data_IF_940912559111
#
_entry.id   IF_940912559111
#
_cell.length_a   1.000
_cell.length_b   1.000
_cell.length_c   1.000
_cell.angle_alpha   90.00
_cell.angle_beta   90.00
_cell.angle_gamma   90.00
#
_symmetry.space_group_name_H-M   'P 1'
#
loop_
_entity.id
_entity.type
_entity.pdbx_description
1 polymer ?
#
# COMPACT_ATOMS: atom_id res chain seq x y z
N UNK A 1 -9.79 2.23 8.87
CA UNK A 1 -9.37 1.30 7.98
C UNK A 1 -10.79 0.97 7.26
N UNK A 2 -10.35 1.01 6.50
CA UNK A 2 -11.19 -0.15 4.42
C UNK A 2 -11.04 -1.05 4.48
N UNK A 3 -12.24 -1.90 4.43
CA UNK A 3 -11.86 -3.60 4.32
C UNK A 3 -13.05 -3.84 3.12
N UNK A 4 -12.43 -4.86 2.83
CA UNK A 4 -13.01 -5.87 1.44
C UNK A 4 -12.77 -7.11 1.56
N UNK A 5 -13.44 -7.85 0.87
CA UNK A 5 -13.41 -9.32 1.06
C UNK A 5 -12.39 -9.58 0.20
N UNK A 6 -11.26 -10.60 0.36
CA UNK A 6 -10.10 -10.97 0.12
C UNK A 6 -10.05 -11.63 -0.90
N UNK A 7 -11.60 -12.60 -0.67
CA UNK A 7 -12.18 -13.23 -2.22
C UNK A 7 -13.48 -13.41 -2.22
N UNK A 8 -13.93 -12.98 -2.97
CA UNK A 8 -15.56 -13.29 -3.66
C UNK A 8 -16.11 -14.88 -3.62
N UNK A 9 -14.93 -15.72 -4.47
CA UNK A 9 -15.30 -16.68 -4.74
C UNK A 9 -15.13 -17.71 -3.45
N UNK A 10 -15.88 -18.79 -4.06
CA UNK A 10 -16.27 -19.93 -2.77
C UNK A 10 -16.16 -21.23 -3.56
N UNK A 11 -15.62 -22.53 -2.58
CA UNK A 11 -15.01 -23.80 -2.96
C UNK A 11 -16.05 -24.49 -3.07
N UNK A 12 -16.05 -25.29 -3.88
CA UNK A 12 -16.93 -26.39 -4.24
C UNK A 12 -17.16 -27.07 -3.58
N UNK A 13 -18.97 -27.17 -2.77
CA UNK A 13 -18.53 -28.42 -1.38
C UNK A 13 -18.81 -30.22 -2.48
N UNK A 14 -18.77 -29.67 -3.64
CA UNK A 14 -18.70 -31.32 -4.71
C UNK A 14 -19.88 -31.56 -4.79
N UNK A 15 -20.17 -31.48 -6.77
CA UNK A 15 -21.26 -31.52 -7.64
C UNK A 15 -22.49 -30.38 -7.84
N UNK A 16 -21.92 -29.05 -6.92
CA UNK A 16 -22.20 -27.67 -7.73
C UNK A 16 -21.66 -27.38 -9.34
N UNK A 17 -22.35 -26.87 -10.02
CA UNK A 17 -21.91 -26.37 -10.77
C UNK A 17 -20.95 -25.28 -10.69
N UNK A 18 -19.90 -24.97 -11.82
CA UNK A 18 -19.28 -23.97 -11.53
C UNK A 18 -19.76 -23.20 -12.55
N UNK A 19 -19.24 -21.89 -12.03
CA UNK A 19 -19.89 -20.23 -12.38
C UNK A 19 -20.46 -19.64 -11.49
N UNK A 20 -20.45 -18.19 -11.89
CA UNK A 20 -20.98 -16.74 -10.69
C UNK A 20 -19.25 -16.94 -9.55
N UNK A 21 -19.56 -17.01 -8.50
CA UNK A 21 -18.64 -16.98 -7.56
C UNK A 21 -18.18 -18.54 -7.22
N UNK A 22 -18.72 -19.84 -7.52
CA UNK A 22 -18.27 -21.14 -7.33
C UNK A 22 -17.19 -21.39 -8.00
N UNK A 23 -16.33 -22.10 -7.34
CA UNK A 23 -15.44 -22.71 -8.04
C UNK A 23 -15.55 -23.92 -8.72
N UNK A 24 -14.42 -24.49 -9.29
CA UNK A 24 -14.41 -25.70 -10.00
C UNK A 24 -13.17 -26.54 -8.30
N UNK A 25 -12.72 -25.44 -7.54
CA UNK A 25 -12.04 -26.19 -6.57
C UNK A 25 -12.65 -26.70 -5.49
N UNK A 26 -12.20 -27.84 -5.28
CA UNK A 26 -13.94 -28.37 -4.26
C UNK A 26 -12.99 -28.28 -2.67
N UNK A 27 -13.89 -28.09 -2.01
CA UNK A 27 -13.92 -27.63 0.00
C UNK A 27 -12.66 -28.46 0.47
N UNK A 28 -13.08 -30.32 0.05
CA UNK A 28 -13.14 -31.24 0.48
C UNK A 28 -11.48 -31.10 0.21
N UNK A 29 -10.92 -31.11 -0.88
CA UNK A 29 -9.12 -31.08 -1.66
C UNK A 29 -8.30 -29.79 -0.55
N UNK A 30 -8.94 -28.54 -0.38
CA UNK A 30 -8.68 -27.76 0.38
C UNK A 30 -8.49 -27.77 1.84
N UNK A 31 -9.30 -28.20 2.12
CA UNK A 31 -9.64 -28.76 3.86
C UNK A 31 -8.49 -29.67 4.09
N UNK A 32 -8.43 -30.97 3.18
CA UNK A 32 -7.16 -31.97 3.11
C UNK A 32 -6.00 -31.64 3.28
N UNK A 33 -5.31 -30.49 2.24
CA UNK A 33 -4.30 -30.22 2.13
C UNK A 33 -3.65 -28.67 3.36
N UNK A 34 -4.43 -28.16 3.84
CA UNK A 34 -4.70 -27.64 4.33
C UNK A 34 -4.27 -28.29 5.78
N UNK A 35 -4.76 -29.12 6.33
CA UNK A 35 -4.62 -30.06 7.42
C UNK A 35 -3.55 -30.74 7.48
N UNK A 36 -3.21 -31.22 6.02
CA UNK A 36 -2.01 -32.54 5.91
C UNK A 36 -0.66 -31.47 6.24
N UNK A 37 -0.61 -29.65 5.02
CA UNK A 37 0.64 -28.84 5.62
C UNK A 37 1.04 -28.83 7.16
N UNK A 38 -0.37 -28.69 8.04
CA UNK A 38 -0.23 -28.12 9.51
C UNK A 38 0.65 -29.27 9.95
N UNK A 39 -0.41 -30.84 9.75
CA UNK A 39 0.37 -31.68 10.41
C UNK A 39 1.73 -32.19 10.04
N UNK A 40 2.17 -32.29 8.96
CA UNK A 40 3.15 -32.43 8.32
C UNK A 40 4.54 -31.22 8.78
N UNK A 41 4.12 -30.29 8.49
CA UNK A 41 5.14 -29.54 8.77
C UNK A 41 4.82 -27.91 9.16
N UNK A 42 3.32 -28.15 9.85
CA UNK A 42 3.35 -27.20 11.16
C UNK A 42 3.12 -25.89 10.39
N UNK A 43 3.13 -25.96 9.18
CA UNK A 43 2.43 -24.53 7.86
C UNK A 43 1.05 -24.19 8.18
N UNK A 44 0.83 -22.85 8.71
CA UNK A 44 -1.06 -22.90 8.82
C UNK A 44 -0.89 -22.15 7.40
N UNK A 45 -2.08 -22.41 6.58
CA UNK A 45 -2.33 -21.73 5.40
C UNK A 45 -3.17 -20.67 5.27
N UNK A 46 -3.41 -20.26 6.38
CA UNK A 46 -4.59 -19.40 6.60
C UNK A 46 -6.35 -20.11 5.84
N UNK A 47 -7.16 -19.28 6.07
CA UNK A 47 -8.26 -19.85 4.91
C UNK A 47 -8.40 -19.28 3.52
N UNK A 48 -9.23 -20.46 3.01
CA UNK A 48 -9.27 -20.07 1.40
C UNK A 48 -10.90 -19.11 1.28
N UNK A 49 -11.32 -18.98 2.25
CA UNK A 49 -12.44 -18.36 1.84
C UNK A 49 -13.17 -17.49 3.11
N UNK A 50 -13.96 -16.54 2.95
CA UNK A 50 -14.37 -15.97 4.52
C UNK A 50 -13.66 -15.12 4.83
N UNK A 51 -12.40 -14.45 4.67
CA UNK A 51 -11.65 -13.65 4.92
C UNK A 51 -11.87 -12.25 4.22
N UNK A 52 -11.39 -11.36 5.07
CA UNK A 52 -11.16 -9.85 4.77
C UNK A 52 -9.37 -9.36 4.54
N UNK A 53 -9.76 -8.38 3.47
CA UNK A 53 -8.49 -8.08 3.24
C UNK A 53 -9.10 -6.26 3.61
N UNK A 54 -7.81 -5.46 4.59
CA UNK A 54 -7.68 -4.47 4.99
C UNK A 54 -6.53 -3.61 5.24
N UNK A 55 -7.39 -2.42 4.87
CA UNK A 55 -5.69 -1.22 5.02
C UNK A 55 -6.10 -0.05 6.13
N UNK A 56 -6.01 -0.65 7.36
CA UNK A 56 -5.50 0.31 8.44
C UNK A 56 -4.85 1.72 8.03
N UNK A 57 -5.21 2.79 8.01
CA UNK A 57 -4.20 3.76 7.85
C UNK A 57 -4.56 4.63 9.71
N UNK A 58 -3.10 5.66 9.75
CA UNK A 58 -3.40 6.36 10.69
C UNK A 58 -2.68 7.86 10.67
N UNK A 59 -3.23 8.81 10.25
CA UNK A 59 -2.77 10.11 9.44
C UNK A 59 -2.83 11.15 10.65
N UNK A 60 -1.36 11.77 10.98
CA UNK A 60 -1.25 12.84 11.70
C UNK A 60 -0.77 13.80 11.13
N UNK A 61 -1.28 15.10 11.07
CA UNK A 61 -1.33 16.87 11.21
C UNK A 61 -0.93 17.71 12.20
N UNK A 62 0.00 18.11 12.24
CA UNK A 62 0.14 19.40 13.27
C UNK A 62 0.74 20.55 12.11
N UNK A 63 -0.01 21.76 12.74
CA UNK A 63 0.62 22.92 11.87
C UNK A 63 0.56 24.38 13.44
N UNK A 64 1.61 24.74 13.23
CA UNK A 64 2.46 25.73 14.05
C UNK A 64 2.61 27.42 13.47
N UNK A 65 1.90 28.43 13.90
CA UNK A 65 2.03 29.72 12.97
C UNK A 65 2.46 30.08 14.11
N UNK A 66 3.25 30.60 14.11
CA UNK A 66 4.72 31.90 14.62
C UNK A 66 4.62 33.17 13.76
N UNK A 67 4.11 34.52 14.37
CA UNK A 67 3.80 35.72 14.24
C UNK A 67 5.45 36.28 14.93
N UNK A 68 6.29 36.94 14.28
CA UNK A 68 7.51 36.98 14.69
C UNK A 68 7.46 38.65 15.23
N UNK A 69 6.75 39.27 14.57
CA UNK A 69 6.16 40.87 13.89
C UNK A 69 5.27 41.06 13.21
N UNK A 70 4.67 42.24 13.06
CA UNK A 70 3.62 42.53 11.72
C UNK A 70 4.44 41.78 10.55
N UNK A 71 5.60 41.73 9.81
CA UNK A 71 6.35 41.73 8.84
C UNK A 71 6.50 40.55 8.92
N UNK A 72 6.62 39.66 9.41
CA UNK A 72 7.03 38.63 9.39
C UNK A 72 6.72 37.51 10.19
N UNK A 73 5.63 36.39 9.50
CA UNK A 73 5.37 35.18 10.10
C UNK A 73 6.14 33.75 9.69
N UNK A 74 5.94 33.04 10.42
CA UNK A 74 6.51 31.64 10.31
C UNK A 74 5.29 30.35 9.99
N UNK A 75 5.22 29.68 9.43
CA UNK A 75 3.96 28.48 9.42
C UNK A 75 5.37 27.17 9.14
N UNK A 76 4.78 26.18 10.24
CA UNK A 76 5.52 25.32 10.33
C UNK A 76 4.19 23.97 9.95
N UNK A 77 4.48 23.14 9.39
CA UNK A 77 3.14 21.78 8.70
C UNK A 77 4.44 20.53 9.43
N UNK A 78 3.64 19.68 9.89
CA UNK A 78 4.30 18.40 10.22
C UNK A 78 2.97 16.90 9.74
N UNK A 79 2.99 16.33 8.98
CA UNK A 79 2.20 15.10 8.62
C UNK A 79 2.98 14.17 8.28
N UNK A 80 1.92 12.99 8.70
CA UNK A 80 2.65 11.46 9.43
C UNK A 80 1.72 10.44 8.72
N UNK A 81 1.92 10.09 7.44
CA UNK A 81 1.12 8.72 7.25
C UNK A 81 1.51 7.45 7.65
N UNK A 82 0.88 6.49 8.60
CA UNK A 82 1.30 5.12 8.56
C UNK A 82 0.40 4.02 7.89
N UNK A 83 0.71 3.63 6.71
CA UNK A 83 -0.68 2.45 6.24
C UNK A 83 -0.27 0.86 5.81
N UNK A 84 -0.89 0.16 6.71
CA UNK A 84 -0.35 -1.30 5.91
C UNK A 84 -1.67 -1.65 5.53
N UNK A 85 -1.77 -2.48 3.71
CA UNK A 85 -2.29 -2.70 3.00
C UNK A 85 -2.13 -4.49 2.83
N UNK A 86 -3.39 -5.20 2.51
CA UNK A 86 -3.10 -6.58 2.37
C UNK A 86 -3.70 -6.12 1.00
N UNK A 87 -2.89 -6.85 0.61
CA UNK A 87 -2.52 -7.15 -1.13
C UNK A 87 -2.77 -8.42 -1.86
N UNK A 88 -3.49 -8.65 -2.96
CA UNK A 88 -3.72 -10.23 -3.32
C UNK A 88 -2.68 -11.06 -3.74
N UNK A 89 -2.18 -12.13 -3.85
CA UNK A 89 -1.08 -13.18 -4.18
C UNK A 89 -0.47 -12.40 -6.15
N UNK A 90 0.62 -12.29 -6.16
CA UNK A 90 1.28 -11.98 -6.88
C UNK A 90 0.67 -12.75 -8.32
N UNK A 91 0.41 -12.59 -9.27
CA UNK A 91 0.37 -13.19 -10.71
C UNK A 91 1.65 -13.43 -11.70
N UNK A 92 2.80 -12.99 -10.77
CA UNK A 92 4.49 -12.74 -11.11
C UNK A 92 5.06 -14.33 -11.60
N UNK A 93 5.48 -15.00 -12.67
CA UNK A 93 6.11 -16.16 -12.92
C UNK A 93 5.13 -17.35 -13.25
N UNK A 94 3.49 -16.71 -13.30
CA UNK A 94 2.59 -17.88 -12.93
C UNK A 94 3.56 -19.01 -14.67
N UNK A 95 4.24 -18.94 -15.01
CA UNK A 95 4.67 -19.92 -16.00
C UNK A 95 3.78 -20.23 -17.19
N UNK A 96 2.57 -19.84 -17.09
CA UNK A 96 1.83 -19.65 -18.57
C UNK A 96 0.72 -20.74 -17.77
N UNK A 97 0.73 -20.70 -16.58
CA UNK A 97 -0.52 -22.04 -16.41
C UNK A 97 -1.76 -21.04 -15.51
N UNK A 98 -1.78 -19.96 -16.00
CA UNK A 98 -3.28 -19.07 -15.46
C UNK A 98 -2.67 -18.20 -14.46
N UNK A 99 -3.86 -17.42 -13.90
CA UNK A 99 -3.66 -16.42 -12.84
C UNK A 99 -3.62 -17.48 -11.72
N UNK A 100 -2.96 -17.20 -10.58
CA UNK A 100 -3.04 -17.45 -8.93
C UNK A 100 -3.81 -17.14 -8.46
N UNK A 101 -4.19 -15.85 -8.52
CA UNK A 101 -5.85 -14.91 -7.99
C UNK A 101 -6.56 -15.69 -8.45
N UNK A 102 -7.80 -15.73 -7.19
CA UNK A 102 -8.66 -16.70 -6.96
C UNK A 102 -10.21 -16.40 -8.16
N UNK A 103 -10.47 -17.52 -8.53
CA UNK A 103 -11.27 -17.23 -9.82
C UNK A 103 -11.86 -18.53 -9.91
N UNK A 104 -12.70 -18.71 -11.11
CA UNK A 104 -13.62 -19.89 -11.65
C UNK A 104 -13.22 -21.20 -11.07
N UNK A 105 -11.73 -21.12 -11.86
CA UNK A 105 -10.77 -22.18 -11.86
C UNK A 105 -9.91 -22.38 -11.03
N UNK A 106 -8.99 -21.43 -10.23
CA UNK A 106 -8.95 -21.83 -8.84
C UNK A 106 -9.15 -21.13 -7.86
N UNK A 107 -8.68 -21.55 -6.42
CA UNK A 107 -8.77 -20.83 -5.12
C UNK A 107 -7.69 -20.65 -4.55
N UNK A 108 -7.06 -19.74 -3.82
CA UNK A 108 -5.97 -19.60 -3.13
C UNK A 108 -6.07 -19.17 -1.62
N UNK A 109 -5.43 -20.09 -0.79
CA UNK A 109 -5.40 -19.56 0.78
C UNK A 109 -4.51 -17.98 0.57
N UNK A 110 -5.73 -17.39 2.13
CA UNK A 110 -5.35 -15.80 2.57
C UNK A 110 -3.69 -15.97 2.68
N UNK A 111 -2.90 -17.10 3.50
CA UNK A 111 -1.61 -16.59 3.89
C UNK A 111 -0.41 -16.59 2.28
N UNK A 112 -0.59 -16.98 1.22
CA UNK A 112 -0.63 -16.67 0.10
C UNK A 112 -0.53 -15.10 -0.16
N UNK A 113 -1.33 -14.16 0.11
CA UNK A 113 -0.98 -12.64 -0.05
C UNK A 113 -0.21 -12.40 0.68
N UNK A 114 0.29 -10.98 0.41
CA UNK A 114 1.67 -10.30 0.88
C UNK A 114 0.85 -8.97 1.67
N UNK A 115 1.64 -8.04 2.16
CA UNK A 115 1.38 -6.55 2.56
C UNK A 115 2.29 -5.44 2.11
N UNK A 116 1.73 -4.51 2.26
CA UNK A 116 2.32 -3.15 1.36
C UNK A 116 2.26 -2.47 3.19
N UNK A 117 3.32 -2.27 3.54
CA UNK A 117 3.54 -0.84 4.94
C UNK A 117 4.21 0.48 4.01
N UNK A 118 3.59 1.34 4.22
CA UNK A 118 3.59 2.58 3.76
C UNK A 118 3.81 3.49 4.68
N UNK A 119 5.00 4.40 5.05
CA UNK A 119 5.43 5.13 5.93
C UNK A 119 5.72 6.63 5.76
N UNK A 120 5.14 7.59 5.60
CA UNK A 120 5.17 8.64 4.90
C UNK A 120 5.13 9.73 5.92
N UNK A 121 6.29 10.62 5.99
CA UNK A 121 6.37 11.99 6.88
C UNK A 121 7.19 12.92 5.78
N UNK A 122 6.18 14.54 6.74
CA UNK A 122 6.40 15.47 5.41
C UNK A 122 6.50 16.72 6.37
N UNK A 123 7.77 17.83 6.12
CA UNK A 123 7.95 18.97 7.10
C UNK A 123 8.16 19.86 6.18
N UNK A 124 6.87 20.85 6.53
CA UNK A 124 7.25 22.19 5.53
C UNK A 124 6.99 22.88 6.51
N UNK A 125 8.49 24.36 6.08
CA UNK A 125 8.59 25.80 6.99
C UNK A 125 7.76 26.43 5.62
N UNK A 126 7.64 27.80 6.03
CA UNK A 126 6.84 28.91 5.31
C UNK A 126 7.17 29.50 5.98
N UNK A 127 8.00 31.11 5.73
CA UNK A 127 7.67 32.06 5.89
C UNK A 127 7.63 32.98 4.98
N UNK A 128 6.75 33.68 5.33
CA UNK A 128 6.10 34.92 4.42
C UNK A 128 6.59 36.34 5.29
N UNK A 129 7.61 37.11 4.43
CA UNK A 129 7.76 38.47 4.96
C UNK A 129 7.67 39.82 3.79
N UNK A 130 7.02 40.84 5.02
CA UNK A 130 7.14 42.22 4.17
C UNK A 130 7.92 43.04 4.38
N UNK A 131 8.37 43.16 2.81
CA UNK A 131 9.73 43.65 3.20
C UNK A 131 9.28 45.30 2.67
N UNK A 132 9.30 46.30 3.63
CA UNK A 132 9.20 47.65 3.61
C UNK A 132 7.16 47.85 3.06
N UNK A 133 6.96 48.71 2.49
CA UNK A 133 5.41 48.86 1.87
C UNK A 133 5.45 48.77 0.87
N UNK A 134 5.94 47.65 -0.10
CA UNK A 134 5.88 47.43 -1.45
C UNK A 134 6.61 46.48 -2.04
N UNK A 135 6.67 45.72 -1.40
CA UNK A 135 7.32 44.04 -1.42
C UNK A 135 6.61 42.70 -0.19
N UNK A 136 6.61 41.72 -0.89
CA UNK A 136 7.10 40.70 0.16
C UNK A 136 7.49 39.30 -0.23
N UNK A 137 8.00 38.87 0.32
CA UNK A 137 8.67 37.48 -0.15
C UNK A 137 7.87 36.01 0.66
N UNK A 138 8.09 35.26 -0.15
CA UNK A 138 7.56 34.13 0.62
C UNK A 138 8.15 32.53 0.03
N UNK A 139 8.93 31.96 1.20
CA UNK A 139 9.97 31.04 1.43
C UNK A 139 9.24 29.68 1.88
N UNK A 140 9.67 28.82 1.09
CA UNK A 140 9.01 27.67 1.54
C UNK A 140 9.79 26.27 1.31
N UNK A 141 10.29 25.76 2.51
CA UNK A 141 11.16 24.39 2.76
C UNK A 141 10.31 23.58 3.04
N UNK A 142 10.67 22.31 1.96
CA UNK A 142 9.77 20.87 2.03
C UNK A 142 10.94 19.71 2.58
N UNK A 143 10.75 19.23 3.36
CA UNK A 143 11.33 18.08 3.30
C UNK A 143 10.43 16.66 3.50
N UNK A 144 10.67 15.70 2.65
CA UNK A 144 9.56 14.72 2.63
C UNK A 144 10.51 12.91 2.73
N UNK A 145 9.87 11.85 3.67
CA UNK A 145 10.27 11.21 3.58
C UNK A 145 9.68 9.90 3.31
N UNK A 146 9.40 9.20 2.34
CA UNK A 146 8.79 8.04 2.30
C UNK A 146 9.27 6.78 2.59
N UNK A 147 9.41 5.90 3.07
CA UNK A 147 9.38 4.44 3.25
C UNK A 147 8.24 3.12 3.16
N UNK A 148 8.47 3.00 1.65
CA UNK A 148 7.39 1.65 1.14
C UNK A 148 8.40 0.02 1.49
N UNK A 149 7.62 -0.48 2.35
CA UNK A 149 8.22 -2.13 2.54
C UNK A 149 6.99 -3.03 2.17
N UNK A 150 7.44 -4.60 2.06
CA UNK A 150 6.56 -5.34 1.25
C UNK A 150 7.09 -6.69 2.36
N UNK A 151 5.78 -7.51 3.17
CA UNK A 151 5.61 -8.14 3.95
C UNK A 151 4.92 -9.13 3.15
N UNK A 152 4.66 -10.58 4.28
CA UNK A 152 4.02 -11.63 3.84
C UNK A 152 2.82 -11.91 4.96
N UNK A 153 2.04 -12.65 4.55
CA UNK A 153 1.26 -12.74 5.70
C UNK A 153 0.88 -14.17 6.78
N UNK A 154 1.58 -15.00 5.86
CA UNK A 154 1.88 -16.11 6.93
C UNK A 154 3.63 -16.20 7.13
N UNK A 155 3.72 -17.76 7.94
CA UNK A 155 5.21 -18.00 7.59
C UNK A 155 5.82 -18.03 6.66
N UNK A 156 7.22 -18.24 6.82
CA UNK A 156 8.28 -18.52 5.32
C UNK A 156 7.76 -19.87 5.15
N UNK A 157 6.88 -20.36 3.95
CA UNK A 157 7.25 -21.48 3.38
C UNK A 157 7.21 -21.24 1.96
N UNK A 158 7.98 -22.97 0.70
CA UNK A 158 8.05 -22.10 -0.28
C UNK A 158 6.39 -22.26 -1.07
N UNK A 159 6.39 -21.30 -1.53
CA UNK A 159 5.54 -20.97 -2.95
C UNK A 159 5.29 -22.60 -3.63
N UNK A 160 4.31 -23.04 -3.74
CA UNK A 160 3.38 -23.98 -4.81
C UNK A 160 2.19 -23.38 -5.30
N UNK A 161 2.28 -23.85 -6.68
CA UNK A 161 1.21 -23.63 -7.55
C UNK A 161 0.74 -25.19 -7.37
N UNK A 162 -0.66 -26.00 -7.20
CA UNK A 162 -0.84 -27.38 -7.24
C UNK A 162 -2.01 -26.71 -9.06
N UNK A 163 -1.35 -27.81 -10.04
CA UNK A 163 -2.26 -27.49 -11.42
C UNK A 163 -3.18 -28.62 -11.53
N UNK A 164 -4.33 -28.71 -11.74
CA UNK A 164 -5.22 -29.27 -12.64
C UNK A 164 -5.75 -29.11 -13.81
N UNK A 165 -5.93 -29.44 -14.81
CA UNK A 165 -5.79 -29.34 -16.57
C UNK A 165 -4.81 -28.12 -17.03
N UNK A 166 -3.78 -28.18 -16.80
CA UNK A 166 -3.21 -27.46 -17.16
C UNK A 166 -3.39 -25.92 -16.72
N UNK A 167 -4.04 -25.25 -15.44
CA UNK A 167 -4.08 -24.26 -15.15
C UNK A 167 -4.24 -24.17 -13.45
N UNK A 168 -3.83 -23.37 -12.58
CA UNK A 168 -3.76 -23.39 -11.42
C UNK A 168 -5.05 -23.61 -10.23
N UNK A 169 -5.05 -24.46 -9.96
CA UNK A 169 -6.21 -24.93 -8.88
C UNK A 169 -6.55 -24.45 -7.84
N UNK A 170 -5.09 -24.74 -6.84
CA UNK A 170 -4.92 -23.59 -5.72
C UNK A 170 -2.96 -23.36 -5.72
N UNK A 171 -2.88 -22.38 -4.86
CA UNK A 171 -1.29 -22.20 -3.89
C UNK A 171 -1.90 -21.56 -2.57
N UNK A 172 -1.14 -22.22 -2.45
CA UNK A 172 -0.44 -22.04 -0.61
C UNK A 172 1.71 -21.29 -0.51
N UNK A 173 1.97 -21.29 0.41
CA UNK A 173 3.16 -20.65 0.87
C UNK A 173 3.30 -19.32 0.79
N UNK A 174 4.57 -18.65 1.10
CA UNK A 174 4.57 -17.05 0.85
C UNK A 174 4.60 -16.43 -0.19
N UNK A 175 4.51 -15.37 -0.51
CA UNK A 175 5.08 -14.79 -1.91
C UNK A 175 5.95 -14.34 -2.05
N UNK A 176 6.75 -15.13 -2.98
CA UNK A 176 8.30 -14.74 -2.92
C UNK A 176 8.83 -13.46 -3.71
N UNK A 177 8.21 -12.89 -4.31
CA UNK A 177 8.77 -11.73 -5.31
C UNK A 177 8.26 -10.71 -4.73
N UNK A 178 7.61 -10.45 -3.74
CA UNK A 178 7.39 -8.97 -2.75
C UNK A 178 8.59 -8.63 -1.78
N UNK A 179 8.78 -9.84 -0.75
CA UNK A 179 9.55 -9.61 0.74
C UNK A 179 11.18 -9.36 0.25
N UNK A 180 11.39 -8.25 0.57
CA UNK A 180 12.84 -7.70 0.84
C UNK A 180 12.44 -6.20 -0.33
N UNK A 181 11.56 -6.44 -1.52
CA UNK A 181 11.35 -4.64 -1.88
C UNK A 181 11.32 -3.68 -1.27
N UNK A 182 11.84 -3.03 -0.96
CA UNK A 182 11.85 -1.70 -0.07
C UNK A 182 12.26 -0.76 -1.22
N UNK A 183 11.32 0.62 -0.85
CA UNK A 183 11.76 1.80 -1.62
C UNK A 183 11.27 2.70 -0.49
N UNK A 184 12.63 3.34 -0.64
CA UNK A 184 12.97 4.28 0.32
C UNK A 184 13.82 5.75 -0.06
N UNK A 185 13.04 6.87 -0.17
CA UNK A 185 13.43 7.83 -0.46
C UNK A 185 13.38 9.10 0.26
N UNK A 186 13.88 10.26 0.15
CA UNK A 186 13.44 11.40 0.62
C UNK A 186 14.00 12.84 0.06
N UNK A 187 13.06 13.39 -0.24
CA UNK A 187 13.58 15.19 -1.23
C UNK A 187 13.41 16.18 -0.17
N UNK A 188 13.87 16.86 -0.74
CA UNK A 188 13.87 18.56 -0.16
C UNK A 188 13.53 19.33 -1.62
N UNK A 189 12.38 20.31 -0.93
CA UNK A 189 11.66 21.17 -2.18
C UNK A 189 12.06 22.87 -1.25
N UNK A 190 12.05 23.42 -2.33
CA UNK A 190 12.97 24.88 -2.16
C UNK A 190 11.73 25.49 -3.41
N UNK A 191 11.34 26.58 -2.47
CA UNK A 191 9.96 27.60 -3.68
C UNK A 191 10.50 28.91 -3.06
N UNK A 192 10.81 29.53 -3.58
CA UNK A 192 10.88 31.17 -3.06
C UNK A 192 9.91 31.98 -4.33
N UNK A 193 9.42 33.15 -3.87
CA UNK A 193 8.79 33.94 -4.50
C UNK A 193 8.44 35.59 -3.65
N UNK A 194 9.21 36.04 -4.72
CA UNK A 194 9.75 37.79 -4.28
C UNK A 194 8.49 38.22 -5.34
N UNK A 195 7.65 39.40 -4.49
CA UNK A 195 6.86 40.09 -5.17
C UNK A 195 6.77 41.16 -4.91
N UNK A 196 6.32 42.28 -5.74
CA UNK A 196 7.07 43.85 -5.64
C UNK A 196 5.52 44.48 -6.59
N UNK A 197 5.00 45.48 -5.54
CA UNK A 197 4.07 46.28 -5.67
C UNK A 197 4.41 47.59 -6.70
N UNK A 198 4.00 47.70 -7.91
CA UNK A 198 4.51 49.16 -8.01
C UNK A 198 3.64 49.62 -8.85
N UNK A 199 2.88 50.63 -8.10
CA UNK A 199 1.59 51.39 -8.32
C UNK A 199 0.22 50.61 -8.98
N UNK A 200 -0.34 50.20 -10.26
CA UNK A 200 -1.20 49.25 -10.58
C UNK A 200 -0.41 48.20 -11.16
N UNK A 201 1.06 48.07 -11.07
CA UNK A 201 1.45 46.36 -11.24
C UNK A 201 2.21 45.65 -10.26
N UNK A 202 1.68 44.60 -10.41
CA UNK A 202 2.32 43.29 -9.44
C UNK A 202 3.40 42.67 -10.11
N UNK A 203 4.82 42.56 -9.99
CA UNK A 203 5.59 41.50 -10.28
C UNK A 203 5.87 40.46 -9.65
N UNK A 204 5.91 39.49 -9.85
CA UNK A 204 6.53 38.18 -9.01
C UNK A 204 7.33 37.72 -9.65
N UNK A 205 8.90 37.36 -9.17
CA UNK A 205 9.68 36.68 -9.69
C UNK A 205 9.67 35.73 -8.56
N UNK A 206 9.73 34.38 -9.04
CA UNK A 206 10.25 32.94 -8.01
C UNK A 206 11.05 31.92 -8.76
N UNK A 207 11.52 30.94 -8.01
CA UNK A 207 12.53 29.70 -7.83
C UNK A 207 11.71 28.81 -7.54
N UNK A 208 12.11 27.20 -7.86
CA UNK A 208 11.71 26.25 -7.75
C UNK A 208 12.38 24.99 -7.73
N UNK A 209 12.98 24.39 -6.58
CA UNK A 209 14.13 23.04 -6.72
C UNK A 209 13.67 21.73 -5.84
#
# INVERSE_FOLDING_TARGET
>A
AITQPGTTFTANPGGAPVGGNMTRVLASDLNNLSSFLKDKFKYDTGPYEGYDHSTPSKRYLAKLNYNLNDKNKFTFRFSRLDSDTDVLLSNSSSLGFGTRRSNTTGLNFQNSNYSITENNRSYIGEWNSTIGNSSSNTLIVGYNKSDESRGYRGEIFPMVDILEQGTVYTTFGFEPFTPNNELRYKSWQFQDNFTKYAGKHTLTVGATA
#
